data_IF_961261243404
#
_entry.id   IF_961261243404
#
_cell.length_a   1.000
_cell.length_b   1.000
_cell.length_c   1.000
_cell.angle_alpha   90.00
_cell.angle_beta   90.00
_cell.angle_gamma   90.00
#
_symmetry.space_group_name_H-M   'P 1'
#
loop_
_entity.id
_entity.type
_entity.pdbx_description
1 polymer ?
#
# COMPACT_ATOMS: atom_id res chain seq x y z
N UNK A 1 -12.08 24.53 -37.13
CA UNK A 1 -10.82 24.45 -35.84
C UNK A 1 -11.65 23.61 -34.76
N UNK A 2 -10.51 23.18 -34.36
CA UNK A 2 -10.63 22.09 -33.22
C UNK A 2 -11.03 23.47 -31.82
N UNK A 3 -11.31 23.09 -30.82
CA UNK A 3 -11.62 23.81 -29.40
C UNK A 3 -10.70 24.21 -28.90
N UNK A 4 -10.19 24.90 -28.37
CA UNK A 4 -8.73 25.04 -27.68
C UNK A 4 -9.30 25.67 -26.37
N UNK A 5 -8.25 25.22 -25.34
CA UNK A 5 -8.69 25.25 -23.93
C UNK A 5 -7.49 25.71 -22.91
N UNK A 6 -7.76 26.42 -22.00
CA UNK A 6 -6.88 27.43 -20.94
C UNK A 6 -6.54 26.43 -19.98
N UNK A 7 -5.70 26.76 -19.04
CA UNK A 7 -5.57 26.39 -18.04
C UNK A 7 -6.38 27.07 -16.70
N UNK A 8 -6.98 26.29 -16.11
CA UNK A 8 -7.76 26.94 -14.92
C UNK A 8 -7.07 27.42 -13.92
N UNK A 9 -5.94 26.90 -13.48
CA UNK A 9 -4.56 27.31 -12.72
C UNK A 9 -3.87 27.96 -12.71
N UNK A 10 -3.50 28.80 -11.86
CA UNK A 10 -1.92 29.97 -12.10
C UNK A 10 -1.02 28.91 -12.86
N UNK A 11 -0.38 28.23 -12.38
CA UNK A 11 0.50 27.64 -13.12
C UNK A 11 0.38 27.03 -14.41
N UNK A 12 1.61 27.15 -15.25
CA UNK A 12 1.37 27.13 -16.94
C UNK A 12 1.95 25.99 -17.41
N UNK A 13 2.96 25.64 -16.38
CA UNK A 13 3.80 23.90 -16.36
C UNK A 13 3.53 22.91 -16.61
N UNK A 14 3.43 22.18 -17.39
CA UNK A 14 3.01 20.59 -17.21
C UNK A 14 3.95 19.59 -16.19
N UNK A 15 3.47 19.58 -14.99
CA UNK A 15 3.98 18.88 -13.82
C UNK A 15 3.10 17.94 -13.45
N UNK A 16 3.65 16.91 -12.70
CA UNK A 16 3.01 15.96 -12.00
C UNK A 16 1.64 16.31 -10.93
N UNK A 17 1.70 17.53 -10.25
CA UNK A 17 0.64 17.74 -9.69
C UNK A 17 -0.94 18.50 -10.73
N UNK A 18 0.14 19.40 -11.74
CA UNK A 18 -0.92 20.04 -12.70
C UNK A 18 -1.61 19.19 -13.82
N UNK A 19 -1.28 17.82 -13.69
CA UNK A 19 -1.85 16.90 -14.69
C UNK A 19 -3.10 17.57 -14.78
N UNK A 20 -3.82 17.13 -15.72
CA UNK A 20 -5.13 17.63 -16.17
C UNK A 20 -5.68 16.51 -17.71
N UNK A 21 -6.70 17.04 -17.52
CA UNK A 21 -8.10 15.79 -18.05
C UNK A 21 -8.97 16.91 -19.21
N UNK A 22 -8.99 17.01 -20.29
CA UNK A 22 -10.05 17.71 -21.33
C UNK A 22 -11.32 16.76 -21.00
N UNK A 23 -12.38 17.41 -20.90
CA UNK A 23 -13.63 16.83 -20.20
C UNK A 23 -14.75 17.70 -20.92
N UNK A 24 -15.33 17.10 -22.18
CA UNK A 24 -16.89 17.91 -22.54
C UNK A 24 -18.01 17.99 -21.31
N UNK A 25 -18.32 19.33 -20.93
CA UNK A 25 -19.73 19.63 -20.20
C UNK A 25 -20.44 19.57 -20.69
N UNK A 26 -21.84 19.69 -20.00
CA UNK A 26 -22.83 19.13 -20.38
C UNK A 26 -23.13 20.68 -21.51
N UNK A 27 -22.72 21.45 -20.81
CA UNK A 27 -22.93 23.06 -22.04
C UNK A 27 -22.05 22.93 -23.35
N UNK A 28 -21.56 21.77 -23.90
CA UNK A 28 -21.41 21.54 -24.94
C UNK A 28 -19.66 21.80 -24.98
N UNK A 29 -18.78 22.67 -24.49
CA UNK A 29 -17.87 23.10 -23.81
C UNK A 29 -16.22 22.04 -23.60
N UNK A 30 -15.60 22.62 -24.13
CA UNK A 30 -14.47 21.26 -23.51
C UNK A 30 -13.68 22.50 -22.98
N UNK A 31 -13.51 21.27 -20.93
CA UNK A 31 -12.71 22.15 -19.91
C UNK A 31 -11.44 21.26 -19.77
N UNK A 32 -10.46 22.00 -19.39
CA UNK A 32 -9.69 21.23 -18.11
C UNK A 32 -9.94 21.13 -16.91
N UNK A 33 -10.14 19.67 -16.24
CA UNK A 33 -9.97 19.07 -15.45
C UNK A 33 -9.16 18.63 -14.78
N UNK A 34 -8.20 19.39 -13.46
CA UNK A 34 -7.15 18.63 -12.78
C UNK A 34 -7.38 17.46 -12.06
N UNK A 35 -6.06 16.60 -12.83
CA UNK A 35 -6.38 15.02 -12.05
C UNK A 35 -4.95 15.22 -11.28
N UNK A 36 -5.30 15.46 -9.88
CA UNK A 36 -3.93 15.19 -9.11
C UNK A 36 -3.06 13.83 -9.31
N UNK A 37 -1.83 14.10 -9.08
CA UNK A 37 -1.13 12.98 -8.55
C UNK A 37 -1.74 11.65 -8.34
N UNK A 38 -1.62 11.16 -8.82
CA UNK A 38 -1.87 9.23 -8.91
C UNK A 38 -1.38 8.76 -7.29
N UNK A 39 -2.17 8.07 -6.41
CA UNK A 39 -1.11 7.33 -5.03
C UNK A 39 -0.77 6.07 -5.46
N UNK A 40 0.26 5.61 -4.79
CA UNK A 40 0.75 4.29 -4.93
C UNK A 40 0.25 3.46 -4.15
N UNK A 41 -0.11 2.38 -4.05
CA UNK A 41 -0.20 1.21 -3.53
C UNK A 41 0.02 0.99 -2.38
N UNK A 42 -0.02 0.67 -1.00
CA UNK A 42 0.39 0.53 0.11
C UNK A 42 1.26 -1.24 -0.34
N UNK A 43 2.27 -1.05 0.34
CA UNK A 43 3.25 -2.25 -0.30
C UNK A 43 3.71 -2.56 1.03
N UNK A 44 3.86 -4.28 1.25
CA UNK A 44 4.75 -5.29 2.17
C UNK A 44 6.04 -4.63 2.59
N UNK A 45 6.02 -4.34 4.03
CA UNK A 45 7.23 -4.40 4.62
C UNK A 45 8.40 -5.15 4.18
N UNK A 46 8.04 -6.20 4.00
CA UNK A 46 9.55 -7.38 3.38
C UNK A 46 9.59 -7.07 2.33
N UNK A 47 8.62 -7.99 1.18
CA UNK A 47 9.12 -7.94 0.19
C UNK A 47 8.77 -6.94 -1.08
N UNK A 48 7.93 -5.71 -0.43
CA UNK A 48 7.49 -4.52 -1.63
C UNK A 48 6.52 -5.05 -2.43
N UNK A 49 5.79 -5.59 -2.18
CA UNK A 49 4.73 -5.89 -3.12
C UNK A 49 3.79 -5.23 -2.62
N UNK A 50 2.64 -4.79 -3.87
CA UNK A 50 1.82 -4.51 -3.26
C UNK A 50 0.04 -5.22 -2.17
N UNK A 51 -0.22 -4.08 -1.47
CA UNK A 51 -0.78 -5.34 -0.71
C UNK A 51 -2.38 -5.34 -0.98
N UNK A 52 -2.85 -6.61 -1.24
CA UNK A 52 -4.06 -6.77 -1.63
C UNK A 52 -5.17 -6.15 -0.89
N UNK A 53 -6.32 -6.28 -1.32
CA UNK A 53 -7.65 -5.84 -0.24
C UNK A 53 -7.21 -3.82 0.36
N UNK A 54 -5.97 -3.89 0.19
CA UNK A 54 -6.31 -2.18 0.83
C UNK A 54 -6.52 -1.14 -0.66
N UNK A 55 -7.33 -0.27 -0.54
CA UNK A 55 -7.08 0.90 -1.54
C UNK A 55 -5.94 1.92 -1.63
N UNK A 56 -5.57 2.45 -3.22
CA UNK A 56 -4.62 2.45 -3.25
C UNK A 56 -4.95 4.70 -2.83
N UNK A 57 -4.96 5.41 -2.09
CA UNK A 57 -5.49 6.64 -1.44
C UNK A 57 -4.22 7.71 -1.33
N UNK A 58 -4.33 8.98 -1.19
CA UNK A 58 -3.46 9.52 -1.13
C UNK A 58 -3.18 9.75 0.96
N UNK A 59 -2.44 10.08 1.16
CA UNK A 59 -2.34 10.36 3.00
C UNK A 59 -3.26 11.14 3.64
N UNK A 60 -3.83 11.90 2.69
CA UNK A 60 -5.18 12.94 3.03
C UNK A 60 -6.52 12.27 3.32
N UNK A 61 -6.53 11.58 2.06
CA UNK A 61 -7.37 11.07 1.77
C UNK A 61 -7.76 9.82 2.79
N UNK A 62 -7.03 8.76 2.98
CA UNK A 62 -6.66 7.95 4.35
C UNK A 62 -7.49 8.43 5.70
N UNK A 63 -7.88 9.60 5.90
CA UNK A 63 -8.21 9.95 7.17
C UNK A 63 -9.59 10.22 6.87
N UNK A 64 -10.56 10.03 6.09
CA UNK A 64 -11.87 9.80 5.60
C UNK A 64 -12.52 8.61 5.22
N UNK A 65 -11.63 7.53 5.21
CA UNK A 65 -11.90 6.28 4.64
C UNK A 65 -12.48 5.29 6.02
N UNK A 66 -13.10 4.37 6.28
CA UNK A 66 -13.45 3.29 7.14
C UNK A 66 -12.31 2.26 7.28
N UNK A 67 -11.76 2.24 8.63
CA UNK A 67 -11.17 1.17 9.10
C UNK A 67 -11.07 0.03 7.79
N UNK A 68 -12.36 -0.64 7.54
CA UNK A 68 -11.81 -2.07 6.69
C UNK A 68 -11.39 -1.78 4.98
N UNK A 69 -11.48 -0.62 4.69
CA UNK A 69 -10.95 -0.42 3.14
C UNK A 69 -9.23 0.13 3.53
N UNK A 70 -8.84 0.30 4.92
CA UNK A 70 -7.10 0.59 5.37
C UNK A 70 -6.72 -0.82 5.67
N UNK A 71 -6.99 -1.83 6.39
CA UNK A 71 -6.74 -3.17 6.95
C UNK A 71 -7.20 -4.23 6.23
N UNK A 72 -6.74 -5.42 6.83
CA UNK A 72 -7.16 -6.59 6.26
C UNK A 72 -7.31 -7.33 7.78
N UNK A 73 -8.14 -8.28 7.70
CA UNK A 73 -8.36 -9.06 9.01
C UNK A 73 -7.38 -10.56 8.83
N UNK A 74 -6.45 -10.40 9.44
CA UNK A 74 -5.30 -11.21 9.68
C UNK A 74 -4.50 -10.78 10.20
N UNK A 75 -3.42 -11.60 11.19
CA UNK A 75 -2.32 -11.43 11.83
C UNK A 75 -1.18 -10.35 11.21
N UNK A 76 -0.22 -9.04 11.62
CA UNK A 76 0.14 -7.97 10.80
C UNK A 76 -0.54 -8.10 9.42
N UNK A 77 -2.06 -7.73 9.32
CA UNK A 77 -2.61 -6.98 8.08
C UNK A 77 -2.53 -5.54 7.52
N UNK A 78 -2.49 -5.68 7.00
CA UNK A 78 -2.37 -4.02 6.57
C UNK A 78 -0.63 -3.14 6.37
N UNK A 79 0.33 -4.35 6.79
CA UNK A 79 1.39 -3.92 6.88
C UNK A 79 2.28 -5.01 6.11
N UNK A 80 2.00 -6.71 6.42
CA UNK A 80 2.72 -7.63 5.53
C UNK A 80 1.73 -8.36 4.83
N UNK A 81 1.99 -9.10 3.85
CA UNK A 81 1.66 -9.90 2.97
C UNK A 81 1.16 -11.47 3.68
N UNK A 82 0.48 -12.05 2.65
CA UNK A 82 0.03 -13.29 3.57
C UNK A 82 1.36 -14.31 3.70
N UNK A 83 2.27 -14.25 2.31
CA UNK A 83 3.23 -15.27 2.61
C UNK A 83 4.31 -14.70 3.30
N UNK A 84 4.54 -13.72 3.37
CA UNK A 84 5.45 -12.71 4.60
C UNK A 84 4.84 -13.35 6.17
N UNK A 85 3.73 -13.23 6.20
CA UNK A 85 2.86 -13.78 7.86
C UNK A 85 3.72 -15.16 7.77
N UNK A 86 2.91 -16.36 7.08
CA UNK A 86 3.35 -17.72 6.89
C UNK A 86 4.72 -17.86 7.13
N UNK A 87 5.76 -17.40 6.38
CA UNK A 87 7.26 -17.24 6.27
C UNK A 87 7.70 -17.24 7.59
N UNK A 88 6.91 -16.01 8.71
CA UNK A 88 7.38 -15.44 9.78
C UNK A 88 6.92 -16.21 10.71
N UNK A 89 5.36 -16.61 11.03
CA UNK A 89 5.05 -17.69 11.74
C UNK A 89 5.69 -19.48 11.49
N UNK A 90 5.88 -19.95 10.73
CA UNK A 90 6.57 -21.07 10.61
C UNK A 90 8.10 -20.61 11.07
N UNK A 91 8.98 -20.14 10.93
CA UNK A 91 10.18 -19.48 11.47
C UNK A 91 10.07 -19.14 12.51
N UNK A 92 9.44 -18.72 13.36
CA UNK A 92 9.39 -18.25 14.76
C UNK A 92 9.02 -19.96 15.55
N UNK A 93 7.96 -20.78 14.97
CA UNK A 93 7.53 -21.81 15.59
C UNK A 93 9.12 -22.77 15.80
N UNK A 94 10.34 -23.12 14.23
CA UNK A 94 10.98 -23.56 13.95
C UNK A 94 12.40 -23.47 14.98
N UNK A 95 12.43 -22.11 15.12
CA UNK A 95 13.46 -21.66 15.93
C UNK A 95 13.41 -22.23 17.34
N UNK A 96 12.04 -21.98 18.48
CA UNK A 96 11.67 -22.62 19.05
C UNK A 96 11.81 -23.69 19.33
N UNK A 97 11.04 -24.27 18.42
CA UNK A 97 11.21 -26.24 18.63
C UNK A 97 12.84 -26.32 18.71
N UNK A 98 13.60 -25.46 17.76
CA UNK A 98 14.89 -25.83 17.88
C UNK A 98 15.86 -25.52 19.33
N UNK A 99 15.45 -24.42 19.88
CA UNK A 99 16.19 -24.00 21.08
C UNK A 99 15.65 -24.52 22.00
N UNK A 100 14.30 -25.37 22.31
CA UNK A 100 13.89 -26.50 23.26
C UNK A 100 14.62 -27.97 23.40
N UNK A 101 14.84 -28.13 21.98
CA UNK A 101 15.98 -29.36 21.71
C UNK A 101 17.18 -29.16 22.04
N UNK A 102 17.87 -28.08 21.63
CA UNK A 102 19.20 -27.87 21.96
C UNK A 102 19.24 -27.42 23.62
N UNK A 103 17.94 -27.20 24.01
CA UNK A 103 18.70 -27.15 26.08
C UNK A 103 17.98 -28.35 26.58
N UNK A 104 17.33 -29.27 25.98
CA UNK A 104 17.45 -30.81 26.50
C UNK A 104 18.65 -31.53 26.44
N UNK A 105 19.25 -31.73 24.98
CA UNK A 105 20.73 -32.30 24.61
C UNK A 105 21.26 -31.81 25.54
N UNK A 106 21.67 -30.33 26.40
CA UNK A 106 22.72 -29.72 26.55
C UNK A 106 22.81 -30.54 28.30
N UNK A 107 21.53 -30.46 28.94
CA UNK A 107 21.14 -30.67 29.78
C UNK A 107 21.45 -32.38 30.12
N UNK A 108 20.91 -33.19 29.16
CA UNK A 108 21.56 -34.71 28.84
C UNK A 108 22.59 -35.18 29.36
N UNK A 109 23.66 -34.01 28.34
CA UNK A 109 24.94 -33.97 28.39
C UNK A 109 25.68 -33.51 29.85
N UNK A 110 25.29 -33.03 30.46
CA UNK A 110 25.56 -32.79 31.80
C UNK A 110 25.28 -33.31 32.91
N UNK A 111 24.05 -34.26 32.66
CA UNK A 111 23.63 -34.88 33.65
C UNK A 111 24.43 -36.92 33.84
N UNK A 112 25.84 -36.68 32.35
CA UNK A 112 26.04 -37.51 32.45
C UNK A 112 27.70 -37.84 33.05
#
# INVERSE_FOLDING_TARGET
MANRVTLPTRTPYNTKSNRRRVVKTPGGKLKYHLTGKIATSPKCGDCHTALPGIKALRPREYANVSKTKKTVQRAYGGSRCANCVRTRIIRAFLVEEAKIVKAVLASQKSKK
#
